data_IF_637332654398
#
_entry.id   IF_637332654398
#
_cell.length_a   1.000
_cell.length_b   1.000
_cell.length_c   1.000
_cell.angle_alpha   90.00
_cell.angle_beta   90.00
_cell.angle_gamma   90.00
#
_symmetry.space_group_name_H-M   'P 1'
#
loop_
_entity.id
_entity.type
_entity.pdbx_description
1 polymer ?
#
# COMPACT_ATOMS: atom_id res chain seq x y z
N UNK A 1 -16.25 28.13 -2.89
CA UNK A 1 -17.38 28.00 -1.79
C UNK A 1 -15.96 28.33 -0.71
N UNK A 2 -16.55 28.83 0.41
CA UNK A 2 -15.64 28.98 1.66
C UNK A 2 -14.69 27.91 2.31
N UNK A 3 -16.11 27.15 2.24
CA UNK A 3 -16.01 25.49 3.37
C UNK A 3 -14.86 24.84 2.28
N UNK A 4 -14.79 24.58 1.72
CA UNK A 4 -13.66 23.77 0.34
C UNK A 4 -12.24 24.59 0.48
N UNK A 5 -12.39 25.66 0.07
CA UNK A 5 -10.89 26.05 0.45
C UNK A 5 -10.31 26.22 1.95
N UNK A 6 -10.87 26.01 3.16
CA UNK A 6 -10.53 26.04 4.42
C UNK A 6 -10.27 24.25 4.31
N UNK A 7 -10.89 23.50 4.14
CA UNK A 7 -10.30 22.22 3.91
C UNK A 7 -9.01 21.83 3.04
N UNK A 8 -9.24 22.27 1.85
CA UNK A 8 -7.81 22.65 0.91
C UNK A 8 -6.71 23.22 1.99
N UNK A 9 -6.86 24.49 2.42
CA UNK A 9 -5.61 24.74 3.30
C UNK A 9 -5.14 23.80 4.11
N UNK A 10 -6.34 23.37 5.29
CA UNK A 10 -6.21 22.54 6.07
C UNK A 10 -5.44 21.14 5.96
N UNK A 11 -5.52 20.87 4.90
CA UNK A 11 -4.97 19.24 4.12
C UNK A 11 -3.56 19.67 3.53
N UNK A 12 -3.25 20.97 3.04
CA UNK A 12 -2.08 21.13 2.60
C UNK A 12 -1.89 23.38 2.64
N UNK A 13 -1.31 23.50 3.83
CA UNK A 13 -0.51 24.84 3.99
C UNK A 13 0.34 25.05 3.45
N UNK A 14 1.07 24.11 2.96
CA UNK A 14 2.07 24.74 1.88
C UNK A 14 1.36 25.36 0.49
N UNK A 15 0.30 24.99 -0.02
CA UNK A 15 -0.03 25.80 -0.81
C UNK A 15 -0.13 27.53 -0.92
N UNK A 16 -0.05 28.18 0.44
CA UNK A 16 0.37 29.25 0.66
C UNK A 16 1.46 29.73 0.35
N UNK A 17 2.51 28.98 -0.35
CA UNK A 17 3.69 29.51 -0.51
C UNK A 17 4.12 28.89 -2.40
N UNK A 18 3.15 28.91 -3.14
CA UNK A 18 2.99 28.67 -3.72
C UNK A 18 2.62 29.59 -4.72
N UNK A 19 3.45 30.48 -6.18
CA UNK A 19 2.79 31.57 -6.65
C UNK A 19 1.89 30.58 -7.80
N UNK A 20 0.82 31.83 -8.01
CA UNK A 20 -0.62 31.07 -8.84
C UNK A 20 -0.05 30.89 -10.26
N UNK A 21 0.67 31.65 -10.65
CA UNK A 21 1.13 32.04 -12.00
C UNK A 21 2.51 31.34 -12.66
N UNK A 22 3.37 31.13 -11.85
CA UNK A 22 4.61 30.39 -11.96
C UNK A 22 4.36 29.25 -11.80
N UNK A 23 3.59 28.27 -11.17
CA UNK A 23 3.25 26.94 -10.32
C UNK A 23 2.26 26.17 -10.38
N UNK A 24 1.50 27.37 -10.20
CA UNK A 24 -0.20 26.49 -9.65
C UNK A 24 -0.65 26.48 -11.41
N UNK A 25 -0.65 27.51 -11.93
CA UNK A 25 -1.64 27.40 -13.38
C UNK A 25 -0.56 27.04 -14.85
N UNK A 26 0.97 26.54 -14.56
CA UNK A 26 1.40 25.13 -15.41
C UNK A 26 1.08 23.87 -14.68
N UNK A 27 0.35 23.31 -13.89
CA UNK A 27 -0.13 22.18 -13.52
C UNK A 27 -1.74 22.24 -13.68
N UNK A 28 -2.29 22.96 -14.06
CA UNK A 28 -3.75 23.27 -14.45
C UNK A 28 -3.59 22.89 -15.64
N UNK A 29 -2.93 23.79 -16.42
CA UNK A 29 -2.84 23.21 -18.23
C UNK A 29 -2.06 21.94 -18.40
N UNK A 30 -1.13 21.78 -17.58
CA UNK A 30 -1.05 20.04 -17.80
C UNK A 30 -1.86 19.32 -17.28
N UNK A 31 -2.72 19.59 -16.87
CA UNK A 31 -4.17 18.58 -16.29
C UNK A 31 -5.25 18.68 -17.34
N UNK A 32 -5.24 19.49 -18.63
CA UNK A 32 -5.82 20.00 -19.19
C UNK A 32 -5.29 19.32 -20.65
N UNK A 33 -3.95 19.32 -20.69
CA UNK A 33 -3.47 18.19 -21.52
C UNK A 33 -3.25 16.36 -21.88
N UNK A 34 -3.64 16.55 -19.65
CA UNK A 34 -4.22 15.06 -20.08
C UNK A 34 -6.06 14.82 -20.59
N UNK A 35 -6.59 15.83 -20.69
CA UNK A 35 -8.04 15.98 -21.20
C UNK A 35 -8.82 16.62 -20.29
N UNK A 36 -8.39 16.64 -18.87
CA UNK A 36 -9.46 17.27 -17.70
C UNK A 36 -9.89 18.61 -17.95
N UNK A 37 -11.04 18.71 -18.13
CA UNK A 37 -11.55 19.68 -18.22
C UNK A 37 -11.68 21.03 -17.05
N UNK A 38 -11.38 22.46 -17.31
CA UNK A 38 -11.37 23.28 -16.47
C UNK A 38 -12.21 23.54 -15.65
N UNK A 39 -13.74 22.85 -15.74
CA UNK A 39 -14.34 23.07 -14.90
C UNK A 39 -14.26 22.50 -13.94
N UNK A 40 -13.64 20.60 -13.44
CA UNK A 40 -13.29 19.57 -12.90
C UNK A 40 -11.82 20.02 -11.75
N UNK A 41 -11.07 21.37 -12.27
CA UNK A 41 -10.27 21.95 -11.49
C UNK A 41 -10.31 22.21 -9.64
N UNK A 42 -11.34 22.62 -9.78
CA UNK A 42 -11.52 22.68 -7.97
C UNK A 42 -11.85 21.45 -7.59
N UNK A 43 -12.70 20.67 -8.14
CA UNK A 43 -13.15 19.15 -7.53
C UNK A 43 -12.32 18.33 -7.17
N UNK A 44 -10.76 18.48 -8.25
CA UNK A 44 -9.52 18.03 -7.83
C UNK A 44 -8.75 18.37 -7.20
N UNK A 45 -8.62 19.60 -6.64
CA UNK A 45 -8.14 20.53 -5.30
C UNK A 45 -8.54 19.71 -4.10
N UNK A 46 -9.75 19.56 -4.09
CA UNK A 46 -10.59 19.43 -2.67
C UNK A 46 -10.47 18.35 -2.63
N UNK A 47 -10.48 17.29 -3.45
CA UNK A 47 -10.35 15.97 -3.28
C UNK A 47 -8.54 16.07 -2.84
N UNK A 48 -7.80 16.47 -3.34
CA UNK A 48 -5.78 16.15 -3.13
C UNK A 48 -4.90 17.33 -3.75
N UNK A 49 -5.00 18.35 -2.45
CA UNK A 49 -4.72 19.26 -2.90
C UNK A 49 -3.39 19.42 -3.00
N UNK A 50 -2.95 17.96 -2.56
CA UNK A 50 -1.12 18.01 -2.75
C UNK A 50 -0.03 17.25 -3.61
N UNK A 51 -1.40 17.47 -5.31
CA UNK A 51 -1.16 17.34 -6.35
C UNK A 51 -0.25 18.63 -6.99
N UNK A 52 -0.45 20.07 -6.36
CA UNK A 52 0.33 21.13 -6.45
C UNK A 52 1.63 21.23 -6.26
N UNK A 53 1.99 20.23 -5.23
CA UNK A 53 3.55 19.77 -4.89
C UNK A 53 4.19 19.00 -5.52
N UNK A 54 4.09 18.54 -6.86
CA UNK A 54 4.76 17.78 -7.67
C UNK A 54 5.29 18.72 -9.10
N UNK A 55 6.64 18.17 -9.66
CA UNK A 55 7.09 18.49 -9.93
C UNK A 55 5.89 18.23 -11.79
N UNK A 56 5.46 18.87 -13.37
CA UNK A 56 5.53 18.44 -14.37
C UNK A 56 5.55 17.20 -14.61
N UNK A 57 6.95 16.79 -14.86
CA UNK A 57 7.45 15.53 -15.38
C UNK A 57 7.18 14.65 -14.35
N UNK A 58 7.05 14.73 -13.43
CA UNK A 58 6.94 13.34 -12.40
C UNK A 58 5.28 13.48 -12.35
N UNK A 59 4.72 14.11 -13.07
CA UNK A 59 3.10 13.65 -12.99
C UNK A 59 2.91 13.28 -14.39
N UNK A 60 3.84 13.71 -15.88
CA UNK A 60 3.60 12.96 -17.02
C UNK A 60 4.44 11.60 -17.15
N UNK A 61 5.35 11.29 -16.09
CA UNK A 61 5.98 10.05 -15.81
C UNK A 61 4.74 8.97 -15.47
N UNK A 62 3.59 9.34 -14.36
CA UNK A 62 3.13 8.56 -13.65
C UNK A 62 1.70 8.55 -15.09
N UNK A 63 1.73 9.89 -15.22
CA UNK A 63 0.39 9.51 -16.62
C UNK A 63 0.73 8.56 -17.79
N UNK A 64 2.16 8.28 -18.03
CA UNK A 64 2.72 7.65 -19.09
C UNK A 64 2.64 6.85 -18.60
N UNK A 65 3.35 5.86 -17.21
CA UNK A 65 2.98 4.93 -16.94
C UNK A 65 1.73 4.54 -17.20
N UNK A 66 0.58 5.12 -16.68
CA UNK A 66 -0.99 4.37 -16.24
C UNK A 66 -1.42 4.00 -18.20
N UNK A 67 -1.05 4.72 -19.19
CA UNK A 67 -1.30 4.53 -20.43
C UNK A 67 -0.72 3.35 -20.67
N UNK A 68 0.58 2.91 -20.24
CA UNK A 68 1.72 1.79 -20.28
C UNK A 68 1.04 0.32 -20.00
N UNK A 69 0.33 0.86 -18.82
CA UNK A 69 -0.69 -0.25 -18.07
C UNK A 69 -2.04 -0.95 -18.78
N UNK A 70 -2.31 0.09 -19.88
CA UNK A 70 -3.35 -0.70 -20.30
C UNK A 70 -4.39 0.71 -20.35
N UNK A 71 -4.69 1.78 -19.63
CA UNK A 71 -5.07 2.77 -19.91
C UNK A 71 -4.94 3.77 -21.58
N UNK A 72 -6.53 3.47 -21.87
CA UNK A 72 -6.55 4.48 -22.87
C UNK A 72 -6.69 6.37 -22.56
N UNK A 73 -6.56 7.45 -23.43
CA UNK A 73 -6.90 8.67 -22.84
C UNK A 73 -8.29 9.04 -22.35
N UNK A 74 -8.85 8.09 -22.53
CA UNK A 74 -10.66 8.64 -21.93
C UNK A 74 -10.32 7.87 -20.16
N UNK A 75 -10.14 6.79 -20.20
CA UNK A 75 -10.24 5.93 -18.96
C UNK A 75 -9.27 6.46 -18.08
N UNK A 76 -7.72 7.19 -18.41
CA UNK A 76 -7.25 8.22 -17.81
C UNK A 76 -7.71 9.01 -17.31
N UNK A 77 -7.90 9.96 -17.91
CA UNK A 77 -8.84 11.13 -17.71
C UNK A 77 -10.20 11.22 -16.94
N UNK A 78 -10.96 10.01 -16.86
CA UNK A 78 -11.74 9.49 -16.17
C UNK A 78 -11.29 9.22 -14.49
N UNK A 79 -10.33 7.97 -15.05
CA UNK A 79 -9.32 7.68 -13.60
C UNK A 79 -9.09 8.79 -12.46
N UNK A 80 -8.01 9.72 -13.14
CA UNK A 80 -7.90 11.12 -12.52
C UNK A 80 -8.12 11.65 -12.28
N UNK A 81 -9.52 12.41 -12.79
CA UNK A 81 -10.89 13.33 -12.42
C UNK A 81 -11.37 12.24 -11.12
N UNK A 82 -11.64 10.86 -11.01
CA UNK A 82 -11.91 10.26 -9.55
C UNK A 82 -10.52 10.31 -8.81
N UNK A 83 -9.53 10.27 -9.05
CA UNK A 83 -8.14 9.89 -8.24
C UNK A 83 -6.93 10.59 -8.77
N UNK A 84 -7.44 11.90 -8.27
CA UNK A 84 -5.53 12.62 -8.60
C UNK A 84 -4.36 12.09 -8.08
N UNK A 85 -4.63 11.37 -6.60
CA UNK A 85 -3.22 10.76 -6.22
C UNK A 85 -2.49 10.01 -7.38
N UNK A 86 -2.64 9.63 -8.19
CA UNK A 86 -2.05 8.47 -9.46
C UNK A 86 -1.30 9.23 -9.60
N UNK A 87 -1.02 10.82 -9.72
CA UNK A 87 -0.28 11.44 -10.43
C UNK A 87 0.71 11.88 -9.52
N UNK A 88 0.89 10.93 -8.09
CA UNK A 88 1.60 11.87 -7.09
C UNK A 88 2.07 10.68 -6.29
N UNK A 89 2.00 8.93 -6.55
CA UNK A 89 2.51 8.18 -6.27
C UNK A 89 4.20 7.55 -6.62
N UNK A 90 4.54 7.14 -5.42
CA UNK A 90 6.15 7.14 -6.16
C UNK A 90 5.90 6.06 -7.06
N UNK A 91 6.89 6.39 -8.43
CA UNK A 91 6.50 5.70 -9.50
C UNK A 91 7.29 4.56 -9.29
N UNK A 92 8.37 4.00 -8.44
CA UNK A 92 9.29 3.13 -8.31
C UNK A 92 8.46 2.19 -7.32
N UNK A 93 7.53 2.47 -6.24
CA UNK A 93 6.47 1.80 -5.65
C UNK A 93 5.41 1.48 -6.27
N UNK A 94 5.04 1.84 -7.48
CA UNK A 94 4.22 1.81 -8.36
C UNK A 94 4.55 0.37 -9.39
N UNK A 95 5.81 0.73 -10.22
CA UNK A 95 6.59 -0.33 -10.47
C UNK A 95 6.62 -1.67 -9.92
N UNK A 96 7.04 -1.22 -8.68
CA UNK A 96 7.21 -2.84 -7.99
C UNK A 96 6.23 -3.59 -7.49
N UNK A 97 4.82 -3.19 -7.64
CA UNK A 97 3.36 -3.04 -7.32
C UNK A 97 3.11 -3.83 -8.72
N UNK A 98 2.88 -3.17 -9.60
CA UNK A 98 2.52 -3.57 -11.05
C UNK A 98 3.51 -4.54 -10.99
N UNK A 99 5.01 -5.03 -11.17
CA UNK A 99 5.57 -6.04 -11.45
C UNK A 99 5.14 -7.24 -10.74
N UNK A 100 4.79 -7.37 -8.84
CA UNK A 100 3.96 -8.44 -8.90
C UNK A 100 2.71 -8.64 -9.16
N UNK A 101 1.80 -7.85 -9.95
CA UNK A 101 0.80 -8.26 -10.56
C UNK A 101 0.94 -9.31 -11.90
N UNK A 102 2.19 -8.63 -12.40
CA UNK A 102 2.39 -9.34 -13.36
C UNK A 102 2.86 -10.77 -13.35
N UNK A 103 3.89 -10.90 -12.58
CA UNK A 103 4.01 -12.28 -11.77
C UNK A 103 2.83 -13.24 -10.82
N UNK A 104 1.75 -12.74 -10.96
CA UNK A 104 0.50 -12.91 -10.35
C UNK A 104 -0.44 -13.38 -11.75
N UNK A 105 0.10 -13.29 -13.10
CA UNK A 105 -0.92 -13.29 -14.29
C UNK A 105 -1.43 -12.53 -13.98
N UNK A 106 -2.14 -11.50 -13.69
CA UNK A 106 -2.85 -10.34 -13.68
C UNK A 106 -2.95 -9.65 -15.22
N UNK A 107 -4.16 -9.74 -15.98
CA UNK A 107 -3.77 -8.85 -17.12
C UNK A 107 -3.70 -7.74 -17.34
N UNK A 108 -3.62 -6.83 -18.10
CA UNK A 108 -3.30 -5.49 -18.81
C UNK A 108 -5.25 -5.03 -18.12
N UNK A 109 -6.34 -5.41 -18.72
CA UNK A 109 -7.46 -5.09 -18.39
C UNK A 109 -8.18 -5.10 -17.13
N UNK A 110 -7.44 -6.24 -16.44
CA UNK A 110 -7.45 -6.12 -14.90
C UNK A 110 -6.95 -5.91 -14.14
N UNK A 111 -5.79 -5.42 -14.81
CA UNK A 111 -4.81 -4.18 -13.61
C UNK A 111 -5.54 -2.62 -14.01
N UNK A 112 -6.05 -2.54 -15.45
CA UNK A 112 -6.85 -1.31 -15.38
C UNK A 112 -7.82 -1.26 -14.17
N UNK A 113 -9.07 -2.30 -14.42
CA UNK A 113 -9.86 -2.20 -13.60
C UNK A 113 -9.93 -2.52 -11.91
N UNK A 114 -8.23 -2.67 -11.63
CA UNK A 114 -8.27 -2.77 -10.04
C UNK A 114 -7.45 -1.13 -9.62
N UNK A 115 -7.08 -0.89 -10.34
CA UNK A 115 -6.24 0.21 -9.95
C UNK A 115 -7.77 1.57 -10.37
N UNK A 116 -8.36 1.54 -11.51
CA UNK A 116 -9.61 2.41 -11.15
C UNK A 116 -10.35 2.22 -10.05
N UNK A 117 -10.73 0.68 -9.74
CA UNK A 117 -11.58 0.54 -7.97
C UNK A 117 -10.64 0.97 -7.40
N UNK A 118 -9.80 0.45 -7.07
CA UNK A 118 -8.47 0.70 -5.90
C UNK A 118 -6.78 1.33 -5.80
N UNK A 119 -7.06 2.91 -6.47
CA UNK A 119 -6.02 3.28 -6.84
C UNK A 119 -4.80 3.51 -5.74
N UNK A 120 -5.52 3.42 -4.20
CA UNK A 120 -4.84 3.64 -3.13
C UNK A 120 -3.81 1.95 -2.60
N UNK A 121 -4.23 0.77 -4.00
CA UNK A 121 -3.13 0.23 -4.03
C UNK A 121 -1.79 0.61 -3.80
N UNK A 122 -1.15 1.34 -4.87
CA UNK A 122 0.28 1.41 -4.55
C UNK A 122 0.64 2.96 -3.34
N UNK A 123 -0.38 2.92 -2.57
CA UNK A 123 0.27 3.26 -1.22
C UNK A 123 0.53 2.03 -0.23
N UNK A 124 -0.12 0.80 -0.54
CA UNK A 124 0.04 -0.30 0.13
C UNK A 124 1.34 -0.68 0.61
N UNK A 125 1.88 -1.41 1.23
CA UNK A 125 3.14 -2.31 1.67
C UNK A 125 3.25 -3.48 0.39
N UNK A 126 3.90 -3.44 -0.42
CA UNK A 126 3.93 -4.63 -1.12
C UNK A 126 4.13 -5.90 -0.11
N UNK A 127 5.49 -5.80 0.35
CA UNK A 127 5.29 -7.35 1.52
C UNK A 127 4.04 -7.18 2.47
N UNK A 128 4.58 -6.52 3.06
CA UNK A 128 3.51 -6.40 4.71
C UNK A 128 2.07 -6.60 4.31
N UNK A 129 1.88 -6.26 3.20
CA UNK A 129 0.31 -6.23 2.85
C UNK A 129 -0.14 -6.71 1.45
N UNK A 130 0.54 -6.35 0.62
CA UNK A 130 -0.15 -6.94 -0.55
C UNK A 130 0.15 -8.46 -0.69
N UNK A 131 1.79 -8.61 -0.94
CA UNK A 131 1.65 -10.42 -0.64
C UNK A 131 0.63 -11.18 0.46
N UNK A 132 1.14 -10.89 1.77
CA UNK A 132 0.57 -11.47 2.67
C UNK A 132 -1.26 -11.65 2.93
N UNK A 133 -1.87 -10.60 1.57
CA UNK A 133 -3.07 -10.62 1.84
C UNK A 133 -3.70 -11.09 0.35
N UNK A 134 -2.73 -11.56 -0.67
CA UNK A 134 -2.72 -12.67 -1.92
C UNK A 134 -2.61 -13.87 -1.57
N UNK A 135 -1.43 -14.04 -0.79
CA UNK A 135 -1.07 -15.32 0.07
C UNK A 135 -2.00 -15.83 0.66
N UNK A 136 -2.85 -15.05 1.23
CA UNK A 136 -4.09 -15.33 2.54
C UNK A 136 -5.12 -15.92 1.31
N UNK A 137 -5.76 -15.16 0.42
CA UNK A 137 -7.26 -15.26 -0.44
C UNK A 137 -6.81 -16.50 -1.18
N UNK A 138 -5.78 -16.59 -1.77
CA UNK A 138 -5.65 -17.76 -2.99
C UNK A 138 -5.16 -18.82 -1.93
N UNK A 139 -4.43 -19.30 -1.33
CA UNK A 139 -3.97 -20.38 -0.52
C UNK A 139 -5.09 -20.82 0.89
N UNK A 140 -5.96 -19.75 1.33
CA UNK A 140 -6.36 -19.99 1.88
C UNK A 140 -7.79 -20.44 2.11
N UNK A 141 -8.59 -18.73 1.22
CA UNK A 141 -10.23 -18.77 1.36
C UNK A 141 -10.50 -19.73 -0.56
N UNK A 142 -9.08 -20.03 -1.38
CA UNK A 142 -9.14 -20.29 -2.63
C UNK A 142 -9.76 -19.56 -3.72
N UNK A 143 -9.55 -18.51 -3.35
CA UNK A 143 -10.26 -17.31 -4.79
C UNK A 143 -9.26 -17.23 -5.68
N UNK A 144 -9.10 -16.97 -7.12
CA UNK A 144 -7.78 -16.82 -7.94
C UNK A 144 -7.86 -15.28 -8.12
N UNK A 145 -7.03 -15.11 -8.67
CA UNK A 145 -5.95 -13.87 -8.98
C UNK A 145 -6.54 -12.86 -9.39
N UNK A 146 -7.88 -13.52 -10.43
CA UNK A 146 -8.44 -12.73 -11.46
C UNK A 146 -9.92 -12.20 -10.65
N UNK A 147 -10.54 -12.90 -10.06
CA UNK A 147 -11.43 -12.90 -8.47
C UNK A 147 -10.71 -11.25 -7.93
N UNK A 148 -9.90 -11.64 -7.50
CA UNK A 148 -9.31 -9.77 -6.20
C UNK A 148 -8.77 -9.23 -7.40
N UNK A 149 -8.44 -8.89 -9.04
CA UNK A 149 -8.68 -8.19 -9.63
C UNK A 149 -10.36 -7.40 -10.38
N UNK A 150 -11.07 -8.02 -10.03
CA UNK A 150 -12.50 -7.80 -10.60
C UNK A 150 -13.03 -7.07 -9.31
N UNK A 151 -12.28 -7.65 -8.06
CA UNK A 151 -13.18 -7.18 -7.02
C UNK A 151 -12.35 -6.62 -5.75
N UNK A 152 -11.15 -5.57 -6.05
CA UNK A 152 -10.23 -5.03 -5.35
C UNK A 152 -10.52 -4.65 -4.06
N UNK A 153 -11.35 -4.56 -4.06
CA UNK A 153 -12.28 -3.64 -2.37
C UNK A 153 -11.85 -4.45 -0.91
N UNK A 154 -11.82 -6.02 -1.40
CA UNK A 154 -11.47 -7.09 -0.69
C UNK A 154 -9.97 -6.18 0.17
N UNK A 155 -9.24 -6.28 -1.14
CA UNK A 155 -8.08 -6.05 -0.40
C UNK A 155 -7.30 -4.50 0.20
N UNK A 156 -8.86 -3.50 0.68
CA UNK A 156 -8.50 -2.66 1.23
C UNK A 156 -8.74 -2.71 2.88
N UNK A 157 -9.14 -4.24 3.02
CA UNK A 157 -9.35 -4.33 4.50
C UNK A 157 -8.55 -4.68 5.04
N UNK A 158 -8.34 -4.77 6.62
CA UNK A 158 -7.37 -4.96 7.72
C UNK A 158 -7.50 -6.73 7.45
N UNK A 159 -5.97 -7.25 7.05
CA UNK A 159 -5.88 -8.60 7.06
C UNK A 159 -6.55 -8.98 8.42
N UNK A 160 -5.59 -9.17 9.48
CA UNK A 160 -5.90 -9.50 11.17
C UNK A 160 -7.35 -9.08 11.35
N UNK A 161 -7.32 -7.19 11.41
CA UNK A 161 -8.78 -7.15 12.45
C UNK A 161 -9.88 -7.18 11.26
N UNK A 162 -10.22 -7.60 10.16
CA UNK A 162 -11.79 -8.07 9.43
C UNK A 162 -11.08 -9.22 8.60
N UNK A 163 -10.39 -9.88 7.34
CA UNK A 163 -10.12 -10.92 6.93
C UNK A 163 -10.30 -11.47 7.61
N UNK A 164 -8.77 -12.04 8.30
CA UNK A 164 -9.04 -13.59 9.53
C UNK A 164 -9.91 -13.46 10.62
N UNK A 165 -10.26 -12.37 11.04
CA UNK A 165 -11.57 -12.07 12.02
C UNK A 165 -12.63 -12.71 11.76
N UNK A 166 -13.35 -12.28 10.46
CA UNK A 166 -14.18 -12.54 10.21
C UNK A 166 -14.46 -14.49 9.51
N UNK A 167 -13.36 -14.49 8.91
CA UNK A 167 -12.87 -16.26 8.45
C UNK A 167 -13.21 -17.02 10.03
N UNK A 168 -12.34 -16.47 10.68
CA UNK A 168 -11.95 -17.53 12.04
C UNK A 168 -13.62 -17.50 12.46
N UNK A 169 -14.37 -16.30 12.73
CA UNK A 169 -15.60 -16.55 13.44
C UNK A 169 -16.65 -17.21 12.69
N UNK A 170 -16.67 -17.36 10.72
CA UNK A 170 -17.35 -18.35 10.57
C UNK A 170 -17.46 -19.71 10.11
N UNK A 171 -15.76 -19.95 10.50
CA UNK A 171 -15.05 -20.97 10.45
C UNK A 171 -15.79 -22.03 11.99
N UNK A 172 -15.38 -21.00 13.12
CA UNK A 172 -15.85 -21.43 14.54
C UNK A 172 -17.46 -21.60 14.63
N UNK A 173 -18.54 -20.75 13.92
CA UNK A 173 -20.03 -21.28 13.63
C UNK A 173 -19.93 -22.30 12.56
N UNK A 174 -18.98 -22.66 11.99
CA UNK A 174 -19.43 -24.42 11.07
C UNK A 174 -20.12 -23.58 9.61
N UNK A 175 -20.00 -22.66 9.13
CA UNK A 175 -20.80 -22.21 8.42
C UNK A 175 -20.03 -21.61 7.11
N UNK A 176 -18.73 -21.36 7.17
CA UNK A 176 -17.89 -20.69 6.32
C UNK A 176 -17.78 -21.50 4.58
N UNK A 177 -18.65 -23.08 4.74
CA UNK A 177 -17.72 -23.38 3.51
C UNK A 177 -19.15 -23.11 2.41
N UNK A 178 -19.98 -22.24 3.18
CA UNK A 178 -21.16 -21.61 2.33
C UNK A 178 -20.46 -20.29 1.81
N UNK A 179 -19.70 -19.62 2.04
CA UNK A 179 -19.15 -18.84 1.70
C UNK A 179 -17.45 -18.73 1.41
N UNK A 180 -17.39 -20.06 1.10
CA UNK A 180 -16.03 -20.11 0.32
C UNK A 180 -15.95 -19.25 -0.92
N UNK A 181 -17.54 -19.56 -1.58
CA UNK A 181 -17.69 -18.89 -3.29
C UNK A 181 -17.03 -17.36 -3.36
N UNK A 182 -16.32 -17.25 -3.79
CA UNK A 182 -16.01 -15.76 -4.17
C UNK A 182 -16.71 -14.84 -4.38
N UNK A 183 -18.40 -15.52 -5.84
CA UNK A 183 -19.24 -14.92 -5.56
C UNK A 183 -19.79 -14.00 -4.47
N UNK A 184 -19.84 -14.94 -3.18
CA UNK A 184 -20.31 -14.60 -1.97
C UNK A 184 -19.69 -13.75 -0.85
N UNK A 185 -18.23 -13.13 -1.55
CA UNK A 185 -17.40 -12.30 -0.30
C UNK A 185 -17.84 -11.03 -0.12
N UNK A 186 -19.41 -10.71 -0.05
CA UNK A 186 -20.24 -9.95 1.06
C UNK A 186 -20.29 -9.56 2.80
N UNK A 187 -19.94 -11.01 2.24
CA UNK A 187 -19.28 -11.12 4.33
C UNK A 187 -18.14 -10.61 4.52
N UNK A 188 -17.22 -9.87 3.63
CA UNK A 188 -16.10 -9.05 4.34
C UNK A 188 -16.38 -7.37 3.84
N UNK A 189 -17.29 -7.15 3.03
CA UNK A 189 -17.63 -6.12 2.43
C UNK A 189 -19.04 -5.27 3.10
N UNK A 190 -19.73 -5.59 3.91
CA UNK A 190 -20.74 -5.62 4.94
C UNK A 190 -20.13 -4.43 6.46
N UNK A 191 -21.02 -3.96 6.98
CA UNK A 191 -20.65 -3.88 8.52
C UNK A 191 -20.83 -4.32 9.29
N UNK A 192 -20.29 -4.74 10.73
CA UNK A 192 -19.93 -5.76 11.70
C UNK A 192 -21.05 -5.91 12.21
N UNK A 193 -22.90 -4.78 12.29
CA UNK A 193 -23.97 -5.16 12.56
C UNK A 193 -24.23 -5.99 11.00
N UNK A 194 -24.52 -5.60 10.27
CA UNK A 194 -25.02 -6.53 9.18
C UNK A 194 -24.57 -8.17 8.73
N UNK A 195 -22.93 -7.93 9.12
CA UNK A 195 -22.42 -9.23 9.39
C UNK A 195 -23.09 -10.29 10.20
N UNK A 196 -23.10 -9.68 11.40
CA UNK A 196 -23.38 -10.58 12.71
C UNK A 196 -24.99 -10.59 12.23
N UNK A 197 -25.64 -9.72 12.56
CA UNK A 197 -27.31 -10.17 12.41
C UNK A 197 -27.55 -11.01 10.65
N UNK A 198 -26.93 -10.79 9.82
CA UNK A 198 -27.40 -11.31 8.36
C UNK A 198 -26.89 -12.54 7.85
N UNK A 199 -25.58 -12.56 8.56
CA UNK A 199 -24.36 -13.70 7.58
C UNK A 199 -24.23 -14.76 8.90
N UNK A 200 -23.47 -14.25 9.81
CA UNK A 200 -23.05 -15.24 10.89
C UNK A 200 -24.18 -15.51 11.96
N UNK A 201 -25.28 -14.91 11.80
CA UNK A 201 -26.32 -14.96 12.21
C UNK A 201 -26.32 -14.92 14.06
N UNK A 202 -25.72 -14.04 14.24
CA UNK A 202 -24.94 -13.57 15.85
C UNK A 202 -25.57 -12.36 16.03
N UNK A 203 -25.53 -12.26 17.71
CA UNK A 203 -25.72 -10.73 17.86
C UNK A 203 -24.35 -10.00 17.87
N UNK A 204 -24.34 -8.76 17.88
CA UNK A 204 -23.11 -7.53 17.65
C UNK A 204 -22.23 -8.24 18.67
N UNK A 205 -22.28 -7.93 20.14
CA UNK A 205 -21.86 -8.12 20.80
C UNK A 205 -20.92 -9.70 21.06
N UNK A 206 -22.14 -10.45 20.70
CA UNK A 206 -20.96 -11.88 20.45
C UNK A 206 -19.71 -11.85 19.70
N UNK A 207 -19.86 -11.09 18.58
CA UNK A 207 -19.32 -11.15 16.72
C UNK A 207 -18.07 -10.13 17.61
N UNK A 208 -18.03 -9.01 18.40
CA UNK A 208 -17.26 -8.13 18.90
C UNK A 208 -16.38 -8.53 19.83
N UNK A 209 -17.05 -9.47 20.62
CA UNK A 209 -16.12 -9.96 21.84
C UNK A 209 -15.08 -11.20 21.26
N UNK A 210 -15.78 -11.51 20.08
CA UNK A 210 -14.97 -12.68 19.67
C UNK A 210 -13.96 -12.08 18.93
N UNK A 211 -14.11 -10.67 17.96
CA UNK A 211 -13.04 -10.16 17.74
C UNK A 211 -11.81 -9.27 18.27
N UNK A 212 -12.69 -9.14 19.39
CA UNK A 212 -11.75 -8.39 20.96
C UNK A 212 -10.54 -9.63 21.27
N UNK A 213 -11.10 -10.72 21.56
CA UNK A 213 -10.07 -11.83 22.17
C UNK A 213 -9.26 -12.04 20.88
N UNK A 214 -9.71 -12.34 19.51
CA UNK A 214 -9.04 -12.90 18.48
C UNK A 214 -7.89 -11.96 18.07
N UNK A 215 -7.87 -10.71 18.17
CA UNK A 215 -7.00 -9.77 17.91
C UNK A 215 -6.08 -9.63 18.99
N UNK A 216 -6.25 -9.73 20.80
CA UNK A 216 -5.15 -9.82 21.53
C UNK A 216 -4.40 -11.14 21.60
N UNK A 217 -5.04 -12.47 20.90
CA UNK A 217 -4.43 -13.26 20.82
C UNK A 217 -2.98 -13.31 19.85
N UNK A 218 -3.90 -12.76 18.24
CA UNK A 218 -2.97 -12.47 17.67
C UNK A 218 -1.76 -11.09 17.61
N UNK A 219 -1.83 -10.52 18.56
CA UNK A 219 -0.86 -9.34 18.84
C UNK A 219 -0.17 -9.91 19.62
N UNK A 220 0.14 -11.30 20.65
CA UNK A 220 0.84 -11.72 21.86
C UNK A 220 1.44 -12.80 20.73
N UNK A 221 0.97 -13.69 19.75
CA UNK A 221 1.42 -14.45 18.87
C UNK A 221 2.73 -13.40 18.11
N UNK A 222 2.14 -12.10 18.10
CA UNK A 222 3.82 -11.46 17.61
C UNK A 222 4.70 -10.82 18.25
N UNK A 223 4.81 -11.05 19.55
CA UNK A 223 5.69 -10.85 20.60
C UNK A 223 6.12 -11.83 21.48
N UNK A 224 7.11 -12.67 20.83
CA UNK A 224 7.51 -13.53 21.76
C UNK A 224 8.53 -14.90 21.01
N UNK A 225 10.02 -15.37 21.22
CA UNK A 225 10.49 -14.50 21.94
C UNK A 225 12.04 -14.39 21.20
N UNK A 226 12.02 -13.08 20.95
CA UNK A 226 12.63 -11.91 20.19
C UNK A 226 13.87 -11.12 21.25
N UNK A 227 13.95 -10.81 22.14
CA UNK A 227 14.31 -10.20 23.24
C UNK A 227 15.57 -10.36 24.29
N UNK A 228 16.31 -11.59 24.00
CA UNK A 228 17.14 -11.86 24.78
C UNK A 228 18.64 -12.33 24.22
N UNK A 229 19.34 -11.73 23.17
CA UNK A 229 20.46 -12.19 22.39
C UNK A 229 21.39 -10.40 22.73
N UNK A 230 21.10 -9.52 23.77
CA UNK A 230 21.91 -8.66 24.46
C UNK A 230 22.33 -8.13 25.32
N UNK A 231 22.65 -9.09 26.30
CA UNK A 231 23.35 -9.55 27.38
C UNK A 231 24.44 -10.48 27.43
N UNK A 232 25.17 -11.13 26.54
CA UNK A 232 26.23 -11.69 26.79
C UNK A 232 27.39 -10.95 25.35
N UNK A 233 28.29 -10.01 25.87
CA UNK A 233 29.06 -9.60 25.20
C UNK A 233 29.87 -8.21 25.92
N UNK A 234 29.93 -8.56 27.18
CA UNK A 234 30.44 -7.24 27.98
C UNK A 234 30.40 -7.86 29.49
N UNK A 235 31.65 -8.93 29.96
CA UNK A 235 32.87 -9.26 30.46
C UNK A 235 33.44 -10.35 29.94
N UNK A 236 34.53 -9.96 30.17
CA UNK A 236 35.62 -11.10 29.94
C UNK A 236 36.27 -10.57 28.66
N UNK A 237 37.46 -9.40 28.76
CA UNK A 237 38.68 -8.80 28.45
C UNK A 237 39.38 -7.92 29.61
N UNK A 238 39.80 -8.14 30.26
CA UNK A 238 40.40 -7.30 31.64
C UNK A 238 41.92 -8.24 32.37
N UNK A 239 42.75 -8.50 31.55
CA UNK A 239 43.91 -8.93 31.71
C UNK A 239 44.83 -9.22 30.29
N UNK A 240 45.97 -8.49 30.51
CA UNK A 240 46.70 -7.84 30.80
C UNK A 240 48.35 -8.43 30.50
N UNK A 241 49.08 -8.11 29.89
CA UNK A 241 50.39 -8.55 30.01
C UNK A 241 51.24 -7.68 29.10
N UNK A 242 52.66 -7.37 30.16
CA UNK A 242 53.50 -6.52 30.24
C UNK A 242 54.08 -6.52 28.34
N UNK A 243 55.20 -6.00 27.94
CA UNK A 243 55.87 -5.90 26.16
C UNK A 243 57.36 -6.86 26.57
N UNK A 244 57.79 -7.10 25.63
CA UNK A 244 59.18 -6.21 25.43
C UNK A 244 59.85 -6.45 23.93
N UNK A 245 60.45 -5.62 23.62
CA UNK A 245 61.12 -5.41 21.89
C UNK A 245 61.66 -6.25 21.91
N UNK A 246 61.84 -6.35 20.09
CA UNK A 246 63.24 -6.64 19.52
C UNK A 246 63.59 -6.29 17.86
N UNK A 247 64.18 -5.20 17.84
CA UNK A 247 64.98 -4.59 16.60
C UNK A 247 65.05 -5.66 15.17
N UNK A 248 65.75 -4.63 14.34
CA UNK A 248 65.93 -4.97 12.73
C UNK A 248 64.89 -5.37 12.03
N UNK A 249 64.79 -4.85 10.48
CA UNK A 249 65.98 -4.26 10.31
C UNK A 249 65.77 -3.63 8.33
N UNK A 250 66.25 -2.62 7.83
CA UNK A 250 65.99 -2.16 6.50
C UNK A 250 66.42 -2.92 5.51
N UNK A 251 65.46 -2.90 4.25
CA UNK A 251 65.97 -2.28 2.88
C UNK A 251 67.55 -3.51 1.82
N UNK A 252 66.77 -2.99 0.86
CA UNK A 252 66.12 -3.70 -0.75
C UNK A 252 66.50 -3.96 -1.41
N UNK A 253 66.45 -4.34 -2.99
CA UNK A 253 66.31 -4.71 -4.03
C UNK A 253 65.63 -5.50 -4.31
N UNK A 254 65.49 -5.93 -5.74
CA UNK A 254 65.62 -4.83 -7.09
C UNK A 254 65.31 -4.96 -8.72
N UNK A 255 65.15 -3.95 -9.17
CA UNK A 255 64.51 -4.11 -10.70
C UNK A 255 65.61 -5.52 -12.18
N UNK A 256 64.09 -5.54 -12.79
CA UNK A 256 64.86 -5.82 -14.28
C UNK A 256 63.62 -6.39 -15.30
N UNK A 257 63.52 -5.07 -16.04
CA UNK A 257 63.53 -6.26 -17.41
C UNK A 257 62.54 -7.27 -18.11
N UNK A 258 61.79 -7.00 -19.16
CA UNK A 258 62.53 -6.53 -20.16
C UNK A 258 61.38 -5.02 -20.70
#
# INVERSE_FOLDING_TARGET
DKTQLTRVFKKSPQLFRLDVSKSMEPRFQFLEQLGIPKGMHPSLLVKDPAIMNRTISSMEENALFLLELGFDAQSLQLVLVKHPSLLRYNRQSMSKIVYFFNKLGITANERVILISRLPQVFSMSLEKNLMAKFSYFLRTLGWSVHDLALAPQVLSLSLKGRILGRHQFLVQKGCFEYFRDFKRRRWLLVTDAVFAKSIAKCSLEEYQTFLKAFQKTAAGRAQGPGSDRRKQNARGSASGRKGRSKKLTKTPSSKKRV
#
